data_IF_142889675770
#
_entry.id   IF_142889675770
#
_cell.length_a   1.000
_cell.length_b   1.000
_cell.length_c   1.000
_cell.angle_alpha   90.00
_cell.angle_beta   90.00
_cell.angle_gamma   90.00
#
_symmetry.space_group_name_H-M   'P 1'
#
loop_
_entity.id
_entity.type
_entity.pdbx_description
1 polymer ?
#
# COMPACT_ATOMS: atom_id res chain seq x y z
N UNK A 1 14.02 17.29 -13.89
CA UNK A 1 13.16 15.87 -14.00
C UNK A 1 12.62 15.62 -12.71
N UNK A 2 11.09 16.63 -12.33
CA UNK A 2 10.35 16.32 -11.22
C UNK A 2 8.88 15.80 -11.42
N UNK A 3 8.71 15.15 -12.71
CA UNK A 3 7.38 15.45 -12.27
C UNK A 3 7.00 13.53 -12.81
N UNK A 4 8.23 12.72 -12.88
CA UNK A 4 8.23 11.35 -12.98
C UNK A 4 7.87 10.40 -11.94
N UNK A 5 7.91 11.05 -10.80
CA UNK A 5 7.84 10.01 -9.56
C UNK A 5 6.14 9.69 -9.49
N UNK A 6 5.22 11.10 -9.28
CA UNK A 6 4.16 10.61 -9.34
C UNK A 6 3.28 10.87 -10.35
N UNK A 7 3.18 9.90 -11.60
CA UNK A 7 2.65 9.95 -12.31
C UNK A 7 0.75 9.07 -12.09
N UNK A 8 0.10 9.07 -12.70
CA UNK A 8 -1.23 8.18 -12.41
C UNK A 8 -0.91 7.29 -12.45
N UNK A 9 0.37 6.70 -13.47
CA UNK A 9 0.74 5.00 -14.19
C UNK A 9 0.93 4.49 -12.31
N UNK A 10 1.92 5.37 -11.44
CA UNK A 10 2.87 4.78 -10.95
C UNK A 10 1.83 4.65 -9.78
N UNK A 11 0.29 5.13 -9.51
CA UNK A 11 -0.50 4.79 -8.39
C UNK A 11 -1.42 3.57 -8.94
N UNK A 12 -1.87 3.81 -9.77
CA UNK A 12 -2.31 2.37 -10.34
C UNK A 12 -1.81 1.46 -9.89
N UNK A 13 -0.15 1.31 -10.55
CA UNK A 13 0.81 0.27 -10.01
C UNK A 13 1.50 0.17 -8.61
N UNK A 14 1.10 0.98 -7.88
CA UNK A 14 0.69 0.51 -6.60
C UNK A 14 0.09 0.06 -5.90
N UNK A 15 -1.49 0.41 -6.17
CA UNK A 15 -2.23 -0.22 -6.30
C UNK A 15 -2.37 -1.77 -6.74
N UNK A 16 -2.47 -2.06 -7.80
CA UNK A 16 -2.11 -2.94 -8.22
C UNK A 16 -1.00 -3.93 -7.82
N UNK A 17 -0.08 -3.88 -6.84
CA UNK A 17 0.83 -3.86 -6.34
C UNK A 17 0.31 -4.69 -4.44
N UNK A 18 -0.59 -3.62 -4.45
CA UNK A 18 -1.01 -3.94 -3.21
C UNK A 18 -2.06 -4.95 -3.45
N UNK A 19 -2.90 -5.27 -4.50
CA UNK A 19 -3.95 -6.21 -4.84
C UNK A 19 -3.11 -7.33 -5.11
N UNK A 20 -2.12 -7.69 -5.53
CA UNK A 20 -1.41 -8.87 -6.01
C UNK A 20 -1.29 -9.29 -4.63
N UNK A 21 -0.41 -8.64 -4.01
CA UNK A 21 -0.17 -9.19 -2.02
C UNK A 21 -1.32 -9.51 -1.64
N UNK A 22 -2.27 -9.30 -1.99
CA UNK A 22 -3.33 -10.14 -1.70
C UNK A 22 -3.66 -11.25 -1.77
N UNK A 23 -3.44 -11.48 -2.62
CA UNK A 23 -3.47 -12.81 -3.79
C UNK A 23 -2.66 -13.64 -2.85
N UNK A 24 -1.11 -13.56 -2.20
CA UNK A 24 -0.26 -14.26 -1.82
C UNK A 24 -1.19 -14.82 -0.41
N UNK A 25 -2.39 -14.20 0.15
CA UNK A 25 -2.79 -14.88 1.20
C UNK A 25 -4.11 -15.64 1.03
N UNK A 26 -4.59 -15.51 -0.32
CA UNK A 26 -5.84 -15.81 -0.78
C UNK A 26 -5.68 -17.54 -1.15
N UNK A 27 -6.60 -18.27 -0.76
CA UNK A 27 -6.92 -19.42 -1.55
C UNK A 27 -6.89 -19.85 -3.01
N UNK A 28 -5.77 -19.99 -3.70
CA UNK A 28 -6.55 -20.52 -5.04
C UNK A 28 -5.66 -19.85 -6.23
N UNK A 29 -5.79 -18.42 -6.06
CA UNK A 29 -5.45 -17.66 -7.50
C UNK A 29 -4.04 -17.47 -7.61
N UNK A 30 -2.68 -18.42 -6.95
CA UNK A 30 -1.63 -18.41 -7.17
C UNK A 30 -0.94 -19.65 -6.71
N UNK A 31 -0.12 -20.61 -7.55
CA UNK A 31 0.36 -21.76 -7.10
C UNK A 31 0.90 -21.35 -6.18
N UNK A 32 0.79 -22.48 -4.96
CA UNK A 32 1.65 -22.28 -3.65
C UNK A 32 2.87 -21.52 -3.32
N UNK A 33 3.81 -22.87 -4.54
CA UNK A 33 5.43 -22.64 -3.90
C UNK A 33 5.77 -20.78 -4.44
N UNK A 34 4.55 -19.83 -5.06
CA UNK A 34 5.05 -19.05 -5.86
C UNK A 34 4.53 -17.70 -4.65
N UNK A 35 3.33 -17.91 -3.85
CA UNK A 35 2.96 -17.08 -2.69
C UNK A 35 4.15 -16.18 -2.18
N UNK A 36 4.63 -17.07 -1.41
CA UNK A 36 5.95 -15.83 -0.16
C UNK A 36 7.00 -15.14 -1.39
N UNK A 37 7.50 -15.68 -2.52
CA UNK A 37 8.23 -14.94 -3.53
C UNK A 37 7.20 -14.02 -4.38
N UNK A 38 6.25 -13.90 -4.40
CA UNK A 38 5.06 -12.86 -4.82
C UNK A 38 4.90 -11.72 -3.45
N UNK A 39 4.57 -12.17 -2.62
CA UNK A 39 4.51 -11.39 -1.18
C UNK A 39 6.02 -10.19 -0.77
N UNK A 40 6.76 -11.18 -0.67
CA UNK A 40 8.56 -10.51 -0.82
C UNK A 40 8.86 -9.50 -2.01
N UNK A 41 8.33 -9.35 -3.14
CA UNK A 41 8.49 -9.02 -4.38
C UNK A 41 7.63 -7.44 -4.25
N UNK A 42 6.12 -7.64 -3.67
CA UNK A 42 5.49 -6.79 -4.02
C UNK A 42 5.91 -6.16 -2.79
N UNK A 43 6.31 -5.96 -1.48
CA UNK A 43 6.78 -5.61 -0.43
C UNK A 43 8.38 -4.75 -0.89
N UNK A 44 9.05 -5.89 -1.33
CA UNK A 44 10.25 -5.06 -1.90
C UNK A 44 9.93 -3.97 -3.10
N UNK A 45 9.31 -3.87 -4.03
CA UNK A 45 8.73 -3.12 -4.95
C UNK A 45 8.58 -1.83 -4.10
N UNK A 46 6.91 -2.02 -3.15
CA UNK A 46 7.16 -1.16 -2.23
C UNK A 46 8.17 -0.31 -1.58
N UNK A 47 8.78 -0.79 -0.69
CA UNK A 47 10.24 -0.53 0.10
C UNK A 47 11.12 0.47 -0.86
N UNK A 48 11.38 -0.18 -2.17
CA UNK A 48 12.12 0.73 -3.24
C UNK A 48 11.40 2.22 -3.76
N UNK A 49 9.55 2.23 -4.07
CA UNK A 49 9.25 3.24 -4.25
C UNK A 49 9.18 4.18 -2.33
N UNK A 50 9.06 4.09 -1.58
CA UNK A 50 8.87 4.83 -0.42
C UNK A 50 10.62 4.91 0.08
N UNK A 51 11.68 4.40 -0.09
CA UNK A 51 12.61 4.67 0.10
C UNK A 51 13.57 5.77 -0.88
N UNK A 52 12.94 5.62 -1.93
CA UNK A 52 13.56 6.19 -3.40
C UNK A 52 12.77 7.78 -3.11
N UNK A 53 11.47 8.25 -2.46
CA UNK A 53 10.42 8.72 -2.65
C UNK A 53 11.04 10.59 -2.35
N UNK A 54 11.30 11.21 -2.94
CA UNK A 54 11.58 12.98 -2.34
C UNK A 54 10.91 13.42 -1.32
N UNK A 55 9.77 12.92 -1.01
CA UNK A 55 9.26 13.56 0.67
C UNK A 55 8.52 12.82 1.28
N UNK A 56 8.80 13.27 2.62
CA UNK A 56 7.90 12.22 2.94
C UNK A 56 6.19 12.12 2.87
N UNK A 57 5.44 12.82 2.22
CA UNK A 57 3.93 12.56 1.48
C UNK A 57 3.97 11.66 0.45
N UNK A 58 4.90 12.05 -0.34
CA UNK A 58 5.05 11.04 -1.55
C UNK A 58 5.07 9.64 -1.04
N UNK A 59 6.37 9.49 0.09
CA UNK A 59 6.20 8.22 0.39
C UNK A 59 4.98 7.60 1.08
N UNK A 60 4.05 8.43 2.04
CA UNK A 60 2.84 8.09 2.97
C UNK A 60 2.00 7.72 1.35
N UNK A 61 1.87 8.56 0.23
CA UNK A 61 0.63 8.25 -0.62
C UNK A 61 1.10 7.10 -0.69
N UNK A 62 1.89 6.56 -1.39
CA UNK A 62 2.46 5.23 -1.81
C UNK A 62 2.69 4.29 -1.19
N UNK A 63 2.85 4.30 0.24
CA UNK A 63 2.19 3.55 1.19
C UNK A 63 0.62 2.88 1.34
N UNK A 64 0.20 4.42 1.07
CA UNK A 64 -1.52 4.29 1.05
C UNK A 64 -1.87 3.67 -0.34
N UNK A 65 -1.90 4.07 -1.16
CA UNK A 65 -1.91 3.31 -2.35
C UNK A 65 -1.96 1.81 -2.25
N UNK A 66 -1.08 1.17 -2.18
CA UNK A 66 -0.33 0.40 -1.39
C UNK A 66 -1.38 -0.63 -0.91
N UNK A 67 -1.42 0.11 0.22
CA UNK A 67 -2.22 -0.70 1.42
C UNK A 67 -4.26 -0.78 1.13
N UNK A 68 -4.26 0.24 0.41
CA UNK A 68 -4.85 0.30 0.42
C UNK A 68 -6.16 -0.79 -1.42
N UNK A 69 -4.90 -1.17 -2.12
CA UNK A 69 -5.32 -2.14 -2.90
C UNK A 69 -5.03 -3.49 -2.35
N UNK A 70 -4.12 -3.53 -1.18
CA UNK A 70 -4.20 -4.93 -0.30
C UNK A 70 -5.38 -5.61 0.31
N UNK A 71 -5.92 -4.27 1.07
CA UNK A 71 -7.59 -4.32 1.81
C UNK A 71 -8.51 -4.58 1.32
N UNK A 72 -8.84 -4.05 0.00
CA UNK A 72 -10.08 -3.80 -0.43
C UNK A 72 -10.01 -5.24 -1.40
N UNK A 73 -9.01 -5.54 -1.93
CA UNK A 73 -8.90 -6.93 -2.19
C UNK A 73 -8.64 -8.01 -1.05
N UNK A 74 -7.93 -7.94 -0.32
CA UNK A 74 -8.07 -9.00 1.09
C UNK A 74 -9.33 -9.00 1.92
N UNK A 75 -9.93 -7.72 2.19
CA UNK A 75 -11.17 -7.61 2.73
C UNK A 75 -12.72 -7.84 1.63
N UNK A 76 -12.70 -8.30 0.62
CA UNK A 76 -13.92 -8.44 -0.14
C UNK A 76 -15.10 -9.50 0.54
N UNK A 77 -14.15 -9.99 1.00
CA UNK A 77 -15.58 -11.31 1.87
C UNK A 77 -16.46 -10.65 3.23
N UNK A 78 -15.63 -9.50 3.71
CA UNK A 78 -16.25 -8.67 4.19
C UNK A 78 -17.80 -8.12 3.47
N UNK A 79 -17.45 -7.62 2.35
CA UNK A 79 -18.99 -7.51 1.78
C UNK A 79 -19.79 -8.68 1.47
N UNK A 80 -19.55 -9.58 1.42
CA UNK A 80 -20.64 -10.64 1.81
C UNK A 80 -21.16 -10.79 2.71
N UNK A 81 -20.34 -10.67 3.83
CA UNK A 81 -20.98 -10.20 5.37
C UNK A 81 -21.87 -9.36 5.35
N UNK A 82 -21.45 -8.19 5.15
CA UNK A 82 -22.57 -7.23 5.18
C UNK A 82 -23.59 -6.75 4.25
N UNK A 83 -23.55 -7.44 3.12
CA UNK A 83 -24.68 -7.15 2.11
C UNK A 83 -25.65 -8.52 2.64
N UNK A 84 -25.11 -9.87 2.66
CA UNK A 84 -25.72 -10.94 2.95
C UNK A 84 -26.28 -11.16 3.90
N UNK A 85 -25.51 -11.10 5.01
CA UNK A 85 -25.59 -11.15 6.53
C UNK A 85 -26.55 -9.72 7.34
N UNK A 86 -25.57 -9.10 7.29
CA UNK A 86 -26.05 -7.59 7.65
C UNK A 86 -27.02 -6.70 7.16
N UNK A 87 -27.65 -7.50 5.87
CA UNK A 87 -28.88 -6.55 4.98
C UNK A 87 -28.85 -5.56 4.60
N UNK A 88 -27.66 -5.04 4.42
CA UNK A 88 -27.08 -3.63 3.49
C UNK A 88 -27.58 -3.57 2.22
N UNK A 89 -27.93 -2.32 1.46
CA UNK A 89 -28.21 -1.84 0.07
C UNK A 89 -26.35 -2.41 -0.42
N UNK A 90 -26.33 -3.14 -1.61
CA UNK A 90 -25.24 -3.30 -2.33
C UNK A 90 -24.08 -1.56 -2.21
N UNK A 91 -24.81 -0.79 -2.94
CA UNK A 91 -23.65 0.42 -2.43
C UNK A 91 -23.11 0.49 -1.03
N UNK A 92 -23.94 0.23 -0.85
CA UNK A 92 -23.32 0.89 0.96
C UNK A 92 -22.45 -0.20 1.88
N UNK A 93 -22.89 -1.44 1.22
CA UNK A 93 -21.88 -2.31 1.67
C UNK A 93 -20.33 -2.36 1.25
N UNK A 94 -20.59 -1.68 -0.17
CA UNK A 94 -18.99 -1.70 -0.71
C UNK A 94 -18.32 -0.58 -0.44
N UNK A 95 -19.16 0.46 0.14
CA UNK A 95 -18.90 1.98 0.31
C UNK A 95 -17.66 1.59 2.15
N UNK A 96 -18.84 0.83 3.02
CA UNK A 96 -18.27 0.34 4.09
C UNK A 96 -16.89 -0.45 3.89
N UNK A 97 -16.63 -1.64 3.19
CA UNK A 97 -15.38 -2.25 3.05
C UNK A 97 -14.40 -1.33 2.21
N UNK A 98 -14.63 -0.34 1.06
CA UNK A 98 -13.64 0.93 0.54
C UNK A 98 -13.30 1.26 2.10
N UNK A 99 -14.14 2.15 2.98
CA UNK A 99 -13.83 3.20 4.06
C UNK A 99 -12.50 2.08 4.93
N UNK A 100 -13.15 0.97 4.86
CA UNK A 100 -12.31 0.04 5.97
C UNK A 100 -10.75 -0.31 5.22
N UNK A 101 -10.75 -0.15 3.99
CA UNK A 101 -10.05 -0.56 3.51
C UNK A 101 -8.96 0.92 3.12
N UNK A 102 -9.39 2.02 2.84
CA UNK A 102 -8.63 3.11 3.14
C UNK A 102 -7.99 3.41 4.24
N UNK A 103 -9.05 2.95 5.58
CA UNK A 103 -8.50 3.26 7.34
C UNK A 103 -7.37 2.44 7.58
N UNK A 104 -7.32 0.89 6.79
CA UNK A 104 -5.83 0.05 6.79
C UNK A 104 -4.87 0.94 5.67
N UNK A 105 -5.47 1.28 5.06
CA UNK A 105 -4.28 1.84 3.89
C UNK A 105 -3.23 3.11 4.80
N UNK A 106 -3.98 3.87 5.39
CA UNK A 106 -3.48 4.74 6.35
C UNK A 106 -2.23 4.77 7.08
N UNK A 107 -2.32 3.07 7.75
CA UNK A 107 -1.32 2.12 8.47
C UNK A 107 -0.42 2.43 7.67
N UNK A 108 -0.34 1.55 6.27
CA UNK A 108 0.87 1.60 5.63
C UNK A 108 1.35 3.07 5.15
N UNK A 109 0.53 4.04 4.92
CA UNK A 109 0.62 5.32 4.67
C UNK A 109 1.68 6.02 6.16
N UNK A 110 1.36 5.94 7.06
CA UNK A 110 2.13 5.57 8.39
C UNK A 110 3.43 5.27 8.32
N UNK A 111 3.43 3.74 8.02
CA UNK A 111 4.68 3.25 7.62
C UNK A 111 5.34 3.67 6.69
N UNK A 112 5.37 4.22 5.50
CA UNK A 112 5.88 4.80 4.21
C UNK A 112 6.07 6.28 4.97
N UNK A 113 5.40 6.99 5.57
CA UNK A 113 5.80 8.64 5.67
C UNK A 113 7.24 7.90 7.08
N UNK A 114 7.10 7.61 8.26
CA UNK A 114 8.11 6.93 9.32
C UNK A 114 9.30 6.47 8.26
N UNK A 115 9.43 5.76 7.96
CA UNK A 115 10.41 5.19 7.20
C UNK A 115 11.22 6.25 6.30
N UNK A 116 10.58 7.00 5.84
CA UNK A 116 11.28 8.09 4.96
C UNK A 116 11.91 9.10 5.96
N UNK A 117 11.08 9.54 6.61
CA UNK A 117 11.50 10.11 7.59
C UNK A 117 12.52 9.93 8.81
N UNK A 118 12.78 8.78 9.00
CA UNK A 118 14.12 8.24 9.85
C UNK A 118 14.71 8.06 8.63
N UNK A 119 14.79 7.65 6.86
CA UNK A 119 15.80 7.50 6.68
C UNK A 119 15.97 9.03 5.44
N UNK A 120 15.82 9.88 6.67
CA UNK A 120 16.24 11.35 5.88
C UNK A 120 17.98 11.64 6.81
N UNK A 121 19.37 11.38 6.20
CA UNK A 121 20.23 11.83 7.53
C UNK A 121 20.32 13.08 7.68
N UNK A 122 19.81 13.56 8.20
CA UNK A 122 20.16 15.06 9.22
C UNK A 122 21.54 14.63 9.54
N UNK A 123 22.35 15.10 8.23
CA UNK A 123 23.58 15.40 8.22
C UNK A 123 24.04 17.14 9.12
N UNK A 124 24.89 16.91 10.16
CA UNK A 124 25.20 18.12 10.74
C UNK A 124 26.31 17.78 9.59
N UNK A 125 26.67 18.62 9.09
CA UNK A 125 27.48 18.57 8.25
C UNK A 125 28.81 20.13 9.43
N UNK A 126 29.36 19.74 9.96
CA UNK A 126 29.94 20.20 11.23
C UNK A 126 31.61 19.72 10.87
N UNK A 127 31.55 19.01 10.18
CA UNK A 127 33.27 17.81 10.44
C UNK A 127 34.29 18.60 9.20
N UNK A 128 34.00 19.70 8.38
CA UNK A 128 34.08 19.90 6.95
C UNK A 128 35.28 21.40 7.50
N UNK A 129 35.48 21.72 8.58
CA UNK A 129 35.94 22.99 9.37
C UNK A 129 37.60 22.77 10.23
N UNK A 130 37.96 21.91 10.27
CA UNK A 130 39.42 21.17 10.87
C UNK A 130 40.07 19.87 10.02
#
# INVERSE_FOLDING_TARGET
MKHAFFSWRNSVLLALLGAISALSFAPGPLPAPILPFVQIAALACLAGYVLNAPTPGQSAWAGFLFGFGQFALGLYWIFISLHRYGGLPSPLAAGAVLVLAAGGGLYFALAGALARWLGNPSSPSRYRQL
#
